data_IF_009584293728
#
_entry.id   IF_009584293728
#
_cell.length_a   1.000
_cell.length_b   1.000
_cell.length_c   1.000
_cell.angle_alpha   90.00
_cell.angle_beta   90.00
_cell.angle_gamma   90.00
#
_symmetry.space_group_name_H-M   'P 1'
#
loop_
_entity.id
_entity.type
_entity.pdbx_description
1 polymer ?
#
# COMPACT_ATOMS: atom_id res chain seq x y z
N UNK A 1 -1.89 -28.61 -20.01
CA UNK A 1 -0.41 -28.17 -19.50
C UNK A 1 -0.44 -26.86 -19.45
N UNK A 2 -0.93 -25.92 -20.26
CA UNK A 2 -0.51 -24.19 -19.83
C UNK A 2 -1.17 -24.12 -18.40
N UNK A 3 -2.16 -24.88 -17.76
CA UNK A 3 -2.82 -24.23 -16.34
C UNK A 3 -1.85 -24.25 -15.23
N UNK A 4 -0.38 -25.39 -15.57
CA UNK A 4 -0.05 -25.81 -14.39
C UNK A 4 1.43 -24.37 -14.29
N UNK A 5 1.70 -24.03 -15.47
CA UNK A 5 2.72 -22.81 -15.55
C UNK A 5 2.25 -21.61 -15.52
N UNK A 6 1.12 -21.31 -15.40
CA UNK A 6 0.08 -19.88 -15.45
C UNK A 6 0.09 -20.02 -13.53
N UNK A 7 -0.51 -21.24 -13.06
CA UNK A 7 -0.69 -20.97 -11.50
C UNK A 7 0.89 -21.06 -11.10
N UNK A 8 1.73 -21.48 -11.57
CA UNK A 8 3.18 -21.19 -10.58
C UNK A 8 3.52 -20.02 -10.56
N UNK A 9 3.02 -19.16 -11.73
CA UNK A 9 3.55 -17.62 -11.97
C UNK A 9 2.47 -16.87 -10.60
N UNK A 10 1.16 -17.50 -10.89
CA UNK A 10 0.53 -16.71 -9.86
C UNK A 10 1.02 -16.78 -8.59
N UNK A 11 1.20 -18.08 -7.75
CA UNK A 11 2.07 -18.48 -6.87
C UNK A 11 3.16 -17.51 -6.70
N UNK A 12 4.06 -17.22 -7.52
CA UNK A 12 5.39 -16.37 -7.48
C UNK A 12 4.97 -15.23 -6.97
N UNK A 13 4.03 -14.65 -7.72
CA UNK A 13 3.16 -13.26 -7.95
C UNK A 13 2.80 -13.04 -6.20
N UNK A 14 1.77 -13.71 -6.15
CA UNK A 14 1.33 -13.93 -3.93
C UNK A 14 2.42 -13.73 -2.90
N UNK A 15 3.43 -14.69 -3.17
CA UNK A 15 4.71 -15.22 -2.76
C UNK A 15 5.15 -14.12 -2.73
N UNK A 16 5.68 -13.18 -4.00
CA UNK A 16 6.46 -11.65 -3.48
C UNK A 16 5.37 -10.98 -2.89
N UNK A 17 4.11 -10.91 -2.96
CA UNK A 17 3.04 -9.85 -2.17
C UNK A 17 3.23 -10.02 -0.88
N UNK A 18 3.33 -10.73 -0.66
CA UNK A 18 3.63 -11.30 1.01
C UNK A 18 4.66 -11.93 1.45
N UNK A 19 6.01 -12.03 0.76
CA UNK A 19 7.32 -11.78 1.44
C UNK A 19 7.39 -10.57 1.58
N UNK A 20 6.83 -9.43 1.00
CA UNK A 20 7.38 -7.99 1.06
C UNK A 20 6.95 -7.83 2.89
N UNK A 21 5.95 -8.16 3.21
CA UNK A 21 5.80 -8.38 4.91
C UNK A 21 6.71 -8.59 5.57
N UNK A 22 7.41 -9.10 5.21
CA UNK A 22 8.53 -10.09 5.92
C UNK A 22 10.15 -9.28 5.37
N UNK A 23 10.53 -9.35 4.65
CA UNK A 23 11.51 -9.18 3.92
C UNK A 23 11.58 -8.88 2.40
N UNK A 24 12.05 -7.23 2.32
CA UNK A 24 12.39 -6.72 1.02
C UNK A 24 12.92 -7.48 -0.05
N UNK A 25 14.17 -8.20 0.35
CA UNK A 25 15.11 -8.67 -0.55
C UNK A 25 14.15 -9.79 -0.69
N UNK A 26 13.80 -10.81 -0.09
CA UNK A 26 12.77 -12.23 -0.47
C UNK A 26 12.08 -11.54 -1.80
N UNK A 27 11.14 -10.51 -1.23
CA UNK A 27 10.32 -10.15 -2.06
C UNK A 27 10.79 -9.85 -3.71
N UNK A 28 11.76 -9.04 -3.91
CA UNK A 28 12.21 -9.03 -5.16
C UNK A 28 13.40 -10.19 -5.90
N UNK A 29 13.75 -10.86 -4.95
CA UNK A 29 14.20 -12.07 -5.67
C UNK A 29 12.96 -13.11 -6.25
N UNK A 30 11.98 -13.12 -5.50
CA UNK A 30 10.63 -13.75 -5.84
C UNK A 30 10.28 -13.12 -7.17
N UNK A 31 10.12 -11.62 -7.05
CA UNK A 31 9.31 -10.68 -8.43
C UNK A 31 10.42 -10.66 -9.65
N UNK A 32 11.59 -11.19 -9.67
CA UNK A 32 12.72 -11.57 -10.59
C UNK A 32 12.14 -12.88 -11.04
N UNK A 33 11.81 -13.53 -10.19
CA UNK A 33 11.81 -15.15 -10.36
C UNK A 33 10.59 -15.06 -11.10
N UNK A 34 9.26 -14.24 -11.00
CA UNK A 34 8.04 -13.87 -11.41
C UNK A 34 8.58 -13.66 -12.88
N UNK A 35 8.83 -12.96 -12.87
CA UNK A 35 9.41 -12.35 -14.01
C UNK A 35 10.29 -12.93 -15.09
N UNK A 36 11.41 -13.71 -14.87
CA UNK A 36 11.98 -14.30 -15.52
C UNK A 36 11.22 -16.33 -16.15
N UNK A 37 10.53 -16.75 -15.04
CA UNK A 37 9.52 -17.13 -15.33
C UNK A 37 7.98 -17.25 -16.64
N UNK A 38 8.09 -16.07 -16.51
CA UNK A 38 7.16 -15.39 -17.38
C UNK A 38 7.39 -15.50 -18.79
N UNK A 39 8.46 -14.74 -18.84
CA UNK A 39 9.19 -14.46 -19.91
C UNK A 39 9.41 -16.02 -20.76
N UNK A 40 10.18 -16.58 -19.98
CA UNK A 40 10.54 -18.39 -20.42
C UNK A 40 9.25 -18.94 -20.95
N UNK A 41 8.18 -18.59 -20.37
CA UNK A 41 6.81 -19.21 -20.52
C UNK A 41 6.42 -18.95 -22.32
N UNK A 42 6.78 -17.74 -22.43
CA UNK A 42 6.26 -17.35 -23.79
C UNK A 42 5.17 -16.34 -23.35
N UNK A 43 5.02 -15.14 -22.80
CA UNK A 43 3.43 -14.42 -22.52
C UNK A 43 2.78 -14.42 -24.63
N UNK A 44 1.77 -15.17 -23.84
CA UNK A 44 0.87 -14.73 -25.44
C UNK A 44 -0.22 -13.84 -25.69
N UNK A 45 -0.54 -13.16 -24.97
CA UNK A 45 -1.35 -12.06 -24.40
C UNK A 45 -0.84 -11.40 -23.32
N UNK A 46 -0.44 -10.34 -23.40
CA UNK A 46 0.27 -9.34 -21.99
C UNK A 46 -1.31 -8.21 -22.14
N UNK A 47 -2.15 -8.14 -20.85
CA UNK A 47 -2.88 -7.39 -20.23
C UNK A 47 -1.87 -6.46 -19.62
N UNK A 48 -2.70 -4.67 -20.11
CA UNK A 48 -1.80 -3.62 -20.12
C UNK A 48 -2.43 -3.08 -18.99
N UNK A 49 -2.43 -2.72 -17.77
CA UNK A 49 -2.90 -1.64 -16.83
C UNK A 49 -3.38 -0.83 -17.42
N UNK A 50 -4.39 0.10 -17.41
CA UNK A 50 -4.90 1.59 -17.85
C UNK A 50 -3.61 2.74 -17.75
N UNK A 51 -3.27 2.82 -16.38
CA UNK A 51 -2.05 3.42 -15.85
C UNK A 51 -0.94 3.56 -16.58
N UNK A 52 -0.49 2.68 -17.51
CA UNK A 52 1.05 2.02 -18.03
C UNK A 52 1.57 3.39 -18.39
N UNK A 53 0.84 4.09 -19.64
CA UNK A 53 1.40 5.27 -19.96
C UNK A 53 1.23 6.30 -18.86
N UNK A 54 0.86 6.72 -18.23
CA UNK A 54 1.00 7.92 -17.61
C UNK A 54 2.22 7.15 -16.27
N UNK A 55 2.31 6.00 -15.69
CA UNK A 55 3.72 5.47 -15.13
C UNK A 55 4.93 5.94 -15.93
N UNK A 56 4.73 4.84 -17.33
CA UNK A 56 5.64 5.54 -18.20
C UNK A 56 6.55 6.88 -18.48
N UNK A 57 5.17 7.66 -18.35
CA UNK A 57 5.87 9.20 -18.24
C UNK A 57 6.59 9.87 -16.62
N UNK A 58 5.90 9.12 -15.93
CA UNK A 58 6.68 9.59 -14.35
C UNK A 58 8.01 8.56 -15.02
N UNK A 59 8.13 7.72 -14.95
CA UNK A 59 9.68 7.33 -15.15
C UNK A 59 10.74 7.30 -16.29
N UNK A 60 9.97 8.57 -17.39
CA UNK A 60 10.70 8.84 -18.53
C UNK A 60 11.17 10.33 -17.34
N UNK A 61 10.41 11.00 -16.78
CA UNK A 61 10.71 12.58 -15.98
C UNK A 61 11.63 12.20 -15.48
N UNK A 62 11.51 11.24 -14.67
CA UNK A 62 12.70 10.55 -13.71
C UNK A 62 14.00 10.60 -14.09
N UNK A 63 13.81 9.82 -15.50
CA UNK A 63 15.28 9.93 -16.17
C UNK A 63 15.34 11.19 -16.34
N UNK A 64 14.90 12.20 -17.00
CA UNK A 64 15.14 13.67 -17.56
C UNK A 64 15.88 14.25 -16.39
N UNK A 65 15.53 13.97 -15.28
CA UNK A 65 15.62 14.57 -14.31
C UNK A 65 17.33 14.49 -13.58
N UNK A 66 17.53 12.70 -13.59
CA UNK A 66 18.16 12.41 -13.83
C UNK A 66 19.72 12.50 -14.29
N UNK A 67 19.39 13.29 -15.03
CA UNK A 67 20.26 13.56 -16.70
C UNK A 67 20.70 14.42 -16.07
N UNK A 68 19.47 15.71 -16.05
CA UNK A 68 19.75 17.03 -15.57
C UNK A 68 20.33 17.16 -14.02
N UNK A 69 20.38 16.17 -13.05
CA UNK A 69 20.96 16.31 -11.97
C UNK A 69 22.96 17.12 -11.96
N UNK A 70 22.88 17.49 -11.27
CA UNK A 70 24.68 17.68 -11.11
C UNK A 70 26.03 16.60 -10.47
N UNK A 71 24.98 15.74 -10.14
CA UNK A 71 25.25 14.22 -9.51
C UNK A 71 24.67 13.11 -10.11
N UNK A 72 24.47 12.89 -11.16
CA UNK A 72 23.33 11.51 -11.09
C UNK A 72 23.82 10.08 -10.81
N UNK A 73 25.15 9.87 -10.46
CA UNK A 73 25.61 8.89 -10.38
C UNK A 73 25.16 8.35 -8.88
N UNK A 74 24.91 9.63 -8.26
CA UNK A 74 23.96 9.34 -6.58
C UNK A 74 22.30 8.75 -6.91
N UNK A 75 21.59 9.21 -8.20
CA UNK A 75 20.09 9.03 -8.00
C UNK A 75 20.17 7.94 -9.07
N UNK A 76 21.10 7.21 -9.64
CA UNK A 76 21.43 5.71 -10.41
C UNK A 76 20.16 4.28 -9.08
N UNK A 77 20.20 4.90 -8.45
CA UNK A 77 19.55 3.51 -7.31
C UNK A 77 17.94 3.94 -7.67
N UNK A 78 17.26 5.08 -7.98
CA UNK A 78 15.86 5.42 -8.29
C UNK A 78 15.57 4.56 -9.98
N UNK A 79 16.38 4.64 -10.84
CA UNK A 79 16.16 4.11 -12.09
C UNK A 79 16.26 2.68 -11.89
N UNK A 80 17.23 2.00 -11.09
CA UNK A 80 17.26 0.12 -10.36
C UNK A 80 15.76 0.01 -10.08
N UNK A 81 15.02 1.00 -8.89
CA UNK A 81 14.23 0.44 -8.47
C UNK A 81 12.80 0.83 -9.57
N UNK A 82 12.65 1.11 -10.77
CA UNK A 82 11.70 0.82 -11.70
C UNK A 82 11.34 -0.63 -11.80
N UNK A 83 12.08 -1.89 -11.66
CA UNK A 83 11.87 -3.02 -11.74
C UNK A 83 10.79 -3.33 -10.96
N UNK A 84 10.32 -2.53 -9.42
CA UNK A 84 9.69 -2.67 -8.68
C UNK A 84 8.00 -2.54 -9.05
N UNK A 85 7.95 -1.58 -10.23
CA UNK A 85 6.71 -1.42 -11.07
C UNK A 85 6.40 -2.69 -11.72
N UNK A 86 7.04 -4.11 -12.42
CA UNK A 86 6.58 -5.15 -13.17
C UNK A 86 5.91 -5.59 -11.94
N UNK A 87 5.95 -5.28 -10.62
CA UNK A 87 5.07 -6.21 -9.94
C UNK A 87 3.26 -5.87 -10.02
N UNK A 88 2.80 -4.37 -10.43
CA UNK A 88 1.70 -4.37 -11.18
C UNK A 88 1.03 -4.84 -12.72
N UNK A 89 2.18 -5.12 -13.03
CA UNK A 89 2.17 -5.29 -14.72
C UNK A 89 1.91 -7.45 -14.40
N UNK A 90 2.84 -7.90 -13.50
CA UNK A 90 2.39 -9.37 -13.04
C UNK A 90 1.29 -9.34 -12.30
N UNK A 91 0.59 -8.64 -11.21
CA UNK A 91 -0.47 -8.88 -10.53
C UNK A 91 -1.59 -8.65 -11.35
N UNK A 92 -1.65 -7.69 -12.39
CA UNK A 92 -2.72 -7.78 -13.87
C UNK A 92 -2.85 -8.77 -14.88
N UNK A 93 -1.40 -9.32 -14.81
CA UNK A 93 -1.90 -10.57 -15.49
C UNK A 93 -1.79 -12.03 -14.79
N UNK A 94 -1.42 -12.23 -13.56
CA UNK A 94 -2.19 -13.34 -12.61
C UNK A 94 -3.05 -13.30 -11.75
N UNK A 95 -3.81 -12.35 -11.35
CA UNK A 95 -4.48 -11.76 -10.58
C UNK A 95 -5.93 -11.94 -11.41
N UNK A 96 -6.51 -12.90 -12.02
CA UNK A 96 -7.01 -12.93 -13.10
C UNK A 96 -8.74 -13.48 -12.75
N UNK A 97 -9.01 -13.87 -11.53
CA UNK A 97 -10.27 -14.72 -10.69
C UNK A 97 -10.61 -14.32 -9.59
N UNK A 98 -11.99 -14.09 -9.15
CA UNK A 98 -12.14 -13.77 -7.88
C UNK A 98 -11.87 -14.59 -6.48
N UNK A 99 -11.80 -15.89 -7.23
CA UNK A 99 -10.86 -17.16 -6.44
C UNK A 99 -9.18 -16.51 -6.00
N UNK A 100 -8.56 -16.13 -7.26
CA UNK A 100 -7.08 -15.67 -6.79
C UNK A 100 -7.15 -14.53 -6.21
N UNK A 101 -8.09 -13.49 -6.60
CA UNK A 101 -8.25 -11.74 -5.70
C UNK A 101 -8.12 -12.79 -4.37
N UNK A 102 -9.06 -13.68 -4.05
CA UNK A 102 -9.75 -14.03 -2.77
C UNK A 102 -8.36 -14.96 -1.82
N UNK A 103 -7.65 -15.58 -2.45
CA UNK A 103 -6.63 -16.65 -2.04
C UNK A 103 -5.38 -15.33 -1.91
N UNK A 104 -5.07 -13.91 -2.75
CA UNK A 104 -4.15 -13.37 -2.40
C UNK A 104 -4.37 -12.29 -1.13
N UNK A 105 -5.52 -12.22 -0.91
CA UNK A 105 -5.54 -11.25 0.26
C UNK A 105 -6.09 -12.14 1.13
N UNK A 106 -6.22 -12.87 1.44
CA UNK A 106 -6.19 -13.74 2.50
C UNK A 106 -4.63 -14.49 2.74
N UNK A 107 -3.92 -14.63 1.84
CA UNK A 107 -2.77 -14.91 2.05
C UNK A 107 -1.73 -13.47 2.65
N UNK A 108 -2.32 -12.48 2.01
CA UNK A 108 -0.99 -11.21 2.35
C UNK A 108 -2.15 -10.95 3.96
N UNK A 109 -3.30 -10.88 4.39
CA UNK A 109 -3.95 -10.66 6.13
C UNK A 109 -3.57 -11.79 5.89
N UNK A 110 -3.09 -12.80 6.38
CA UNK A 110 -2.43 -13.83 7.12
C UNK A 110 -1.12 -13.60 7.16
N UNK A 111 -0.33 -13.25 6.33
CA UNK A 111 1.25 -13.07 6.77
C UNK A 111 1.48 -11.20 7.53
N UNK A 112 0.77 -10.72 7.22
CA UNK A 112 0.26 -9.17 8.28
C UNK A 112 0.03 -9.03 9.05
N UNK A 113 -1.34 -10.26 9.94
CA UNK A 113 -1.13 -10.73 10.83
C UNK A 113 0.02 -11.64 12.11
N UNK A 114 0.75 -12.28 11.16
CA UNK A 114 2.31 -13.06 11.57
C UNK A 114 2.63 -11.63 12.13
N UNK A 115 2.76 -10.83 10.75
CA UNK A 115 3.97 -10.01 11.20
C UNK A 115 3.52 -8.75 12.53
N UNK A 116 2.18 -8.37 12.21
CA UNK A 116 1.51 -8.11 13.65
C UNK A 116 1.37 -8.40 15.10
N UNK A 117 1.66 -10.12 15.16
CA UNK A 117 1.83 -10.78 16.46
C UNK A 117 3.19 -10.63 16.78
N UNK A 118 4.23 -10.30 16.28
CA UNK A 118 5.60 -10.26 16.08
C UNK A 118 5.71 -8.80 17.00
N UNK A 119 5.05 -7.58 16.37
CA UNK A 119 4.90 -6.65 16.65
C UNK A 119 4.48 -6.01 17.51
N UNK A 120 3.04 -6.65 18.11
CA UNK A 120 2.45 -6.99 19.17
C UNK A 120 3.33 -7.02 20.29
N UNK A 121 4.45 -8.60 20.30
CA UNK A 121 5.61 -8.86 21.14
C UNK A 121 6.16 -7.86 21.35
N UNK A 122 6.85 -7.37 20.50
CA UNK A 122 7.84 -6.27 20.16
C UNK A 122 7.40 -4.93 21.85
N UNK A 123 6.13 -5.05 21.35
CA UNK A 123 5.06 -3.78 22.03
C UNK A 123 5.12 -4.33 23.31
N UNK A 124 4.63 -5.34 24.11
CA UNK A 124 4.94 -5.72 25.20
C UNK A 124 6.31 -5.54 26.08
N UNK A 125 7.21 -6.19 25.35
CA UNK A 125 8.49 -6.31 25.97
C UNK A 125 8.96 -5.16 26.09
N UNK A 126 8.82 -4.06 25.21
CA UNK A 126 9.04 -2.81 25.07
C UNK A 126 8.76 -1.38 26.29
N UNK A 127 7.32 -2.02 26.08
CA UNK A 127 6.32 -0.93 27.50
C UNK A 127 6.76 -1.87 28.90
N UNK A 128 7.22 -2.68 28.84
CA UNK A 128 7.55 -3.54 30.25
C UNK A 128 9.13 -2.60 30.19
N UNK A 129 10.10 -2.83 29.48
CA UNK A 129 11.16 -2.01 29.45
C UNK A 129 11.31 -0.48 29.89
N UNK A 130 10.16 0.31 29.25
CA UNK A 130 9.87 1.88 29.50
C UNK A 130 9.68 1.61 31.16
N UNK A 131 8.52 0.60 31.92
CA UNK A 131 8.21 0.70 32.74
C UNK A 131 9.64 0.46 33.79
N UNK A 132 10.35 -0.13 33.67
CA UNK A 132 11.67 -0.08 34.45
C UNK A 132 12.61 0.88 34.24
N UNK A 133 12.84 1.27 33.21
CA UNK A 133 13.86 2.55 32.94
C UNK A 133 13.48 3.77 32.83
N UNK A 134 12.15 4.05 32.72
CA UNK A 134 11.36 5.15 32.32
C UNK A 134 11.91 6.43 31.78
N UNK A 135 13.01 5.56 30.65
CA UNK A 135 13.84 6.00 29.53
C UNK A 135 12.99 6.52 28.36
N UNK A 136 12.63 8.21 27.88
CA UNK A 136 12.30 8.05 26.86
C UNK A 136 12.71 7.16 25.37
N UNK A 137 13.94 7.04 25.76
CA UNK A 137 14.40 6.33 24.69
C UNK A 137 14.26 4.71 24.53
N UNK A 138 13.55 4.35 25.43
CA UNK A 138 13.09 2.61 25.48
C UNK A 138 11.15 2.79 25.34
N UNK A 139 11.06 4.24 25.08
CA UNK A 139 9.82 3.86 25.17
C UNK A 139 8.86 4.09 23.49
N UNK A 140 7.64 2.82 23.72
CA UNK A 140 7.48 2.48 22.23
C UNK A 140 6.10 3.21 21.88
N UNK A 141 5.93 4.05 22.25
CA UNK A 141 4.54 5.16 21.97
C UNK A 141 5.34 6.42 21.23
N UNK A 142 6.87 6.50 21.65
CA UNK A 142 7.50 7.81 20.88
C UNK A 142 8.89 7.38 19.92
N UNK A 143 9.79 6.74 20.47
CA UNK A 143 10.87 6.49 20.05
C UNK A 143 11.18 4.92 19.69
N UNK A 144 10.65 3.81 21.13
CA UNK A 144 11.04 2.32 20.45
C UNK A 144 10.02 1.95 19.73
N UNK A 145 9.58 2.88 18.96
CA UNK A 145 7.88 1.93 17.96
C UNK A 145 8.51 0.41 17.34
N UNK A 146 7.45 -0.12 17.36
CA UNK A 146 7.20 -1.20 17.25
C UNK A 146 7.19 -1.26 15.34
N UNK A 147 8.30 -2.27 15.16
CA UNK A 147 8.60 -2.27 13.54
C UNK A 147 8.20 -3.91 13.02
N UNK A 148 7.85 -5.13 13.68
CA UNK A 148 7.12 -6.60 13.01
C UNK A 148 8.68 -6.61 12.72
N UNK A 149 8.59 -7.15 11.64
CA UNK A 149 10.23 -7.46 10.31
C UNK A 149 10.50 -6.56 9.92
N UNK A 150 10.05 -5.34 9.92
CA UNK A 150 11.10 -4.20 8.47
C UNK A 150 11.73 -3.52 10.34
N UNK A 151 12.93 -2.78 9.30
CA UNK A 151 13.58 -2.07 10.06
C UNK A 151 13.52 -1.36 10.57
N UNK A 152 12.52 -0.08 10.50
CA UNK A 152 11.60 1.06 10.37
C UNK A 152 10.35 0.67 10.64
N UNK A 153 9.64 1.71 12.01
CA UNK A 153 7.81 1.43 12.20
C UNK A 153 7.30 2.46 11.04
N UNK A 154 8.18 3.08 10.11
CA UNK A 154 6.98 3.53 9.08
C UNK A 154 6.53 2.85 7.80
N UNK A 155 7.55 1.63 7.54
CA UNK A 155 7.82 1.03 6.54
C UNK A 155 7.26 -0.34 6.92
N UNK A 156 6.85 -0.66 8.00
CA UNK A 156 5.63 -1.39 9.05
C UNK A 156 4.36 -1.30 9.01
N UNK A 157 4.11 0.15 9.32
CA UNK A 157 3.10 0.79 9.87
C UNK A 157 2.36 1.04 8.33
N UNK A 158 2.69 1.79 7.38
CA UNK A 158 2.97 1.67 5.60
C UNK A 158 2.25 0.37 5.25
N UNK A 159 2.63 -0.38 5.42
CA UNK A 159 2.53 -2.24 4.46
C UNK A 159 0.63 -2.47 5.67
N UNK A 160 0.77 -2.67 6.95
CA UNK A 160 -0.37 -2.87 7.55
C UNK A 160 -1.49 -1.84 7.29
N UNK A 161 -1.08 -0.39 7.38
CA UNK A 161 -1.95 0.32 6.31
C UNK A 161 -2.86 -0.07 4.97
N UNK A 162 -2.06 -0.94 3.95
CA UNK A 162 -2.51 -0.95 2.70
C UNK A 162 -3.14 -2.32 2.99
N UNK A 163 -2.43 -3.30 3.48
CA UNK A 163 -3.47 -4.46 4.08
C UNK A 163 -4.65 -4.54 4.69
N UNK A 164 -4.58 -3.43 5.75
CA UNK A 164 -5.90 -3.22 6.60
C UNK A 164 -6.42 -2.68 5.75
N UNK A 165 -6.65 -1.90 4.77
CA UNK A 165 -7.70 -1.42 3.88
C UNK A 165 -8.06 -1.59 3.07
N UNK A 166 -6.85 -2.60 2.28
CA UNK A 166 -7.56 -3.64 1.48
C UNK A 166 -8.56 -4.80 2.26
N UNK A 167 -8.09 -5.28 3.29
CA UNK A 167 -8.92 -5.99 3.70
C UNK A 167 -10.59 -6.15 4.84
N UNK A 168 -10.69 -4.56 4.28
CA UNK A 168 -11.97 -4.13 5.24
C UNK A 168 -13.38 -4.67 3.78
N UNK A 169 -13.02 -4.23 2.63
CA UNK A 169 -14.21 -4.89 1.69
C UNK A 169 -13.71 -6.25 1.22
N UNK A 170 -12.39 -7.04 1.68
CA UNK A 170 -12.09 -8.49 1.06
C UNK A 170 -12.44 -9.33 2.17
N UNK A 171 -13.49 -8.74 3.66
CA UNK A 171 -14.22 -9.56 4.53
C UNK A 171 -15.68 -9.89 4.27
N UNK A 172 -16.03 -9.54 2.92
CA UNK A 172 -17.64 -9.99 2.41
C UNK A 172 -17.30 -10.96 1.77
N UNK A 173 -15.80 -11.87 1.45
CA UNK A 173 -15.45 -13.00 0.26
C UNK A 173 -14.39 -13.80 2.04
N UNK A 174 -13.78 -13.52 2.46
CA UNK A 174 -13.11 -13.70 3.51
C UNK A 174 -14.21 -14.86 4.49
N UNK A 175 -15.06 -14.10 4.71
CA UNK A 175 -15.40 -14.47 6.01
C UNK A 175 -15.22 -14.65 7.54
N UNK A 176 -16.09 -14.22 8.05
CA UNK A 176 -15.65 -14.28 9.81
C UNK A 176 -14.67 -14.43 10.76
N UNK A 177 -14.52 -15.90 10.11
CA UNK A 177 -13.08 -16.51 10.89
C UNK A 177 -12.07 -15.50 10.01
N UNK A 178 -11.94 -14.95 9.59
CA UNK A 178 -10.55 -13.65 9.30
C UNK A 178 -10.99 -12.35 10.35
N UNK A 179 -11.93 -12.25 11.09
CA UNK A 179 -12.00 -11.20 11.62
C UNK A 179 -10.63 -10.91 12.51
N UNK A 180 -10.08 -12.51 13.19
CA UNK A 180 -9.27 -12.60 13.88
C UNK A 180 -7.69 -11.64 13.36
N UNK A 181 -7.06 -12.34 12.04
CA UNK A 181 -5.86 -12.13 11.79
C UNK A 181 -6.23 -10.23 12.08
N UNK A 182 -7.68 -9.71 10.83
CA UNK A 182 -7.86 -8.20 10.97
C UNK A 182 -7.83 -7.51 12.22
N UNK A 183 -8.55 -8.43 13.40
CA UNK A 183 -8.40 -7.66 14.27
C UNK A 183 -6.63 -7.05 15.08
N UNK A 184 -5.58 -8.38 15.25
CA UNK A 184 -4.68 -8.69 14.72
C UNK A 184 -3.53 -6.93 14.19
N UNK A 185 -3.89 -7.14 13.09
CA UNK A 185 -3.45 -5.89 12.22
C UNK A 185 -3.92 -4.58 12.65
N UNK A 186 -5.20 -4.95 13.10
CA UNK A 186 -5.90 -3.64 13.35
C UNK A 186 -5.34 -2.99 14.99
N UNK A 187 -4.67 -4.00 15.84
CA UNK A 187 -3.88 -3.45 16.55
C UNK A 187 -2.72 -2.86 16.45
N UNK A 188 -2.10 -3.85 15.97
CA UNK A 188 -0.84 -3.12 15.51
C UNK A 188 -0.88 -1.88 14.75
N UNK A 189 -1.81 -1.68 14.01
CA UNK A 189 -1.98 -0.63 13.42
C UNK A 189 -2.30 1.00 14.33
N UNK A 190 -3.08 0.29 15.55
CA UNK A 190 -3.18 1.37 16.27
C UNK A 190 -1.56 1.77 17.23
N UNK A 191 -1.28 0.34 17.38
CA UNK A 191 -0.04 0.33 19.09
C UNK A 191 1.55 0.94 17.70
N UNK A 192 1.24 0.95 16.20
CA UNK A 192 2.61 1.62 16.22
C UNK A 192 2.77 2.84 16.26
N UNK A 193 1.58 3.81 16.55
CA UNK A 193 1.83 5.59 16.94
C UNK A 193 2.68 6.34 16.02
N UNK A 194 1.66 5.68 14.81
CA UNK A 194 2.43 6.56 13.34
C UNK A 194 0.85 7.15 12.77
N UNK A 195 0.92 8.55 13.20
CA UNK A 195 -0.08 9.62 13.30
C UNK A 195 -0.30 9.28 11.30
N UNK A 196 0.42 9.11 10.50
CA UNK A 196 -0.14 9.61 9.07
C UNK A 196 -0.79 8.43 8.66
N UNK A 197 -0.31 6.81 9.17
CA UNK A 197 -0.93 5.71 8.81
C UNK A 197 -2.40 5.46 9.81
N UNK A 198 -2.64 6.56 10.42
CA UNK A 198 -3.89 6.45 11.34
C UNK A 198 -5.03 7.17 10.47
N UNK A 199 -4.38 8.46 10.12
CA UNK A 199 -5.12 9.61 9.38
C UNK A 199 -5.23 8.49 7.28
N UNK A 200 -4.45 8.04 7.53
CA UNK A 200 -4.74 7.15 5.81
C UNK A 200 -6.09 6.12 6.48
N UNK A 201 -5.78 4.66 7.29
CA UNK A 201 -6.72 4.15 7.36
C UNK A 201 -7.85 5.13 7.73
N UNK A 202 -8.14 5.55 8.08
CA UNK A 202 -9.28 5.99 8.37
C UNK A 202 -10.21 6.72 7.18
N UNK A 203 -9.15 7.73 6.15
CA UNK A 203 -9.50 8.26 5.19
C UNK A 203 -9.89 6.53 3.87
N UNK A 204 -8.97 5.58 4.03
CA UNK A 204 -9.13 5.04 3.31
C UNK A 204 -10.56 3.86 4.13
N UNK A 205 -10.48 3.59 4.63
CA UNK A 205 -11.95 3.15 5.12
C UNK A 205 -13.28 4.46 4.78
N UNK A 206 -13.30 5.26 4.97
CA UNK A 206 -14.14 6.23 4.83
C UNK A 206 -14.27 6.01 3.27
N UNK A 207 -13.70 5.37 2.34
CA UNK A 207 -14.28 5.75 0.96
C UNK A 207 -14.98 4.50 0.33
N UNK A 208 -14.97 3.87 1.69
CA UNK A 208 -15.59 2.44 1.07
C UNK A 208 -16.66 2.11 2.28
N UNK A 209 -17.06 2.88 3.26
CA UNK A 209 -18.03 2.51 4.45
C UNK A 209 -19.23 2.47 4.10
N UNK A 210 -19.42 3.70 2.79
CA UNK A 210 -21.26 3.16 2.72
C UNK A 210 -21.50 2.30 1.62
N UNK A 211 -20.33 1.68 1.30
CA UNK A 211 -20.28 0.64 -0.08
C UNK A 211 -20.18 -0.43 0.25
N UNK A 212 -20.48 -0.94 1.73
CA UNK A 212 -20.27 -2.55 2.64
C UNK A 212 -21.45 -2.40 3.28
N UNK A 213 -21.48 -3.69 3.76
CA UNK A 213 -22.35 -4.05 4.05
C UNK A 213 -22.75 -4.15 5.91
N UNK A 214 -23.36 -3.17 6.42
CA UNK A 214 -23.51 -3.52 8.00
C UNK A 214 -22.77 -4.09 8.83
N UNK A 215 -23.30 -5.85 8.51
CA UNK A 215 -22.65 -6.32 9.23
C UNK A 215 -20.66 -6.67 9.34
N UNK A 216 -20.67 -6.54 8.20
CA UNK A 216 -18.96 -6.23 8.04
C UNK A 216 -18.11 -5.14 8.36
N UNK A 217 -19.08 -3.73 8.63
CA UNK A 217 -18.86 -2.65 9.35
C UNK A 217 -18.20 -2.89 10.73
N UNK A 218 -19.42 -3.83 11.13
CA UNK A 218 -19.71 -4.04 12.30
C UNK A 218 -18.38 -5.24 12.88
N UNK A 219 -17.85 -5.82 12.26
CA UNK A 219 -16.98 -6.85 12.23
C UNK A 219 -15.69 -6.18 11.80
N UNK A 220 -15.45 -5.28 11.48
CA UNK A 220 -13.99 -4.09 11.07
C UNK A 220 -14.42 -3.19 12.53
N UNK A 221 -15.45 -2.76 12.75
CA UNK A 221 -15.33 -0.97 13.49
C UNK A 221 -14.90 -1.76 15.25
N UNK A 222 -15.82 -2.59 15.30
CA UNK A 222 -16.07 -3.13 16.73
C UNK A 222 -14.93 -3.80 17.71
N UNK A 223 -14.17 -4.34 17.01
CA UNK A 223 -12.38 -5.24 17.44
C UNK A 223 -11.89 -3.77 16.96
N UNK A 224 -11.71 -2.85 16.13
CA UNK A 224 -10.97 -1.69 16.15
C UNK A 224 -10.99 -0.83 17.55
N UNK A 225 -12.16 -0.53 17.44
CA UNK A 225 -12.81 0.26 18.57
C UNK A 225 -12.54 -0.25 20.21
N UNK A 226 -12.15 -1.72 20.37
CA UNK A 226 -12.39 -2.34 20.88
C UNK A 226 -10.37 -2.24 21.63
N UNK A 227 -9.87 -2.36 20.46
CA UNK A 227 -8.68 -2.45 21.06
C UNK A 227 -8.02 -0.85 21.29
N UNK A 228 -8.35 0.37 20.37
CA UNK A 228 -8.65 1.77 20.48
C UNK A 228 -8.89 1.91 22.44
N UNK A 229 -10.12 1.86 22.62
CA UNK A 229 -10.51 2.15 23.96
C UNK A 229 -9.34 1.30 24.55
N UNK A 230 -8.74 -0.08 25.02
CA UNK A 230 -7.75 -0.53 25.97
C UNK A 230 -6.59 0.24 25.87
N UNK A 231 -6.36 0.73 24.38
CA UNK A 231 -5.13 1.33 24.45
C UNK A 231 -5.81 2.91 24.41
N UNK A 232 -6.25 3.95 24.94
CA UNK A 232 -7.06 5.15 24.94
C UNK A 232 -5.85 5.87 25.82
N UNK A 233 -5.40 5.32 27.00
CA UNK A 233 -4.38 5.92 27.75
C UNK A 233 -3.11 6.30 27.14
N UNK A 234 -2.49 5.43 25.98
CA UNK A 234 -1.16 4.96 25.01
C UNK A 234 -1.52 6.08 23.73
N UNK A 235 -2.63 6.48 23.45
CA UNK A 235 -3.62 7.30 22.52
C UNK A 235 -3.12 8.80 23.04
N UNK A 236 -3.52 8.58 23.81
CA UNK A 236 -3.58 9.91 24.42
C UNK A 236 -2.98 10.46 24.93
N UNK A 237 -1.46 9.90 25.50
CA UNK A 237 -0.06 10.16 25.70
C UNK A 237 0.65 10.41 24.09
N UNK A 238 0.50 9.71 23.60
CA UNK A 238 0.85 9.83 21.90
C UNK A 238 0.61 11.03 21.32
N UNK A 239 -1.10 11.55 21.39
CA UNK A 239 -1.10 12.72 20.94
C UNK A 239 -0.82 14.11 21.59
N UNK A 240 -0.80 14.00 22.91
CA UNK A 240 -0.57 15.14 24.52
C UNK A 240 1.02 15.55 23.49
N UNK A 241 1.87 14.35 23.52
CA UNK A 241 3.40 14.30 23.19
C UNK A 241 3.46 15.08 22.18
N UNK A 242 2.87 14.85 21.13
CA UNK A 242 2.95 15.40 19.77
C UNK A 242 2.44 17.08 19.95
N UNK A 243 1.90 18.02 21.21
CA UNK A 243 1.42 18.68 20.59
C UNK A 243 2.88 19.34 22.13
N UNK A 244 3.38 18.73 22.71
CA UNK A 244 3.84 19.14 24.47
C UNK A 244 5.39 19.84 23.88
N UNK A 245 5.68 21.02 24.00
CA UNK A 245 7.18 21.97 24.26
C UNK A 245 8.48 21.42 23.69
N UNK A 246 8.55 20.06 24.41
CA UNK A 246 9.97 19.40 24.09
C UNK A 246 9.83 18.72 23.37
N UNK A 247 8.74 18.04 22.65
CA UNK A 247 8.45 17.29 21.43
C UNK A 247 7.95 17.50 20.44
N UNK A 248 7.73 19.11 20.19
CA UNK A 248 6.56 19.82 19.03
C UNK A 248 7.16 19.49 18.10
N UNK A 249 7.02 18.16 16.95
CA UNK A 249 7.55 17.92 15.99
C UNK A 249 7.11 19.16 14.52
N UNK A 250 6.19 20.23 15.26
CA UNK A 250 5.30 20.57 14.09
C UNK A 250 6.39 21.75 13.43
N UNK A 251 7.10 22.27 14.54
CA UNK A 251 8.01 23.36 14.07
C UNK A 251 8.69 22.66 13.38
N UNK A 252 9.32 21.73 13.00
CA UNK A 252 10.84 20.97 12.60
C UNK A 252 9.67 20.51 11.23
N UNK A 253 8.23 19.41 11.13
CA UNK A 253 7.45 19.38 10.17
C UNK A 253 7.52 20.31 8.91
N UNK A 254 7.28 21.64 9.70
CA UNK A 254 6.74 22.73 9.00
C UNK A 254 7.95 23.30 8.10
N UNK A 255 9.39 23.30 8.63
CA UNK A 255 10.07 23.36 8.50
C UNK A 255 11.00 23.01 7.04
N UNK A 256 10.40 21.45 7.70
CA UNK A 256 10.95 20.61 6.24
C UNK A 256 9.96 21.15 4.92
N UNK A 257 9.00 21.43 4.84
CA UNK A 257 8.10 21.42 4.55
C UNK A 257 8.49 23.09 3.89
N UNK A 258 8.22 24.12 4.50
CA UNK A 258 9.15 25.28 4.22
C UNK A 258 10.38 25.26 3.30
N UNK A 259 11.49 24.32 3.55
CA UNK A 259 12.75 24.19 2.87
C UNK A 259 12.54 23.46 1.24
N UNK A 260 11.58 22.50 1.74
CA UNK A 260 11.09 21.59 0.32
C UNK A 260 10.68 22.80 -0.74
N UNK A 261 9.57 23.60 -0.24
CA UNK A 261 8.91 24.48 -0.91
C UNK A 261 10.04 25.54 -1.70
N UNK A 262 10.99 26.55 -0.95
CA UNK A 262 12.36 26.69 -1.16
C UNK A 262 13.61 26.13 -2.19
N UNK A 263 13.38 24.80 -2.02
CA UNK A 263 14.07 23.93 -3.10
C UNK A 263 12.74 23.56 -4.35
N UNK A 264 12.05 24.09 -4.69
CA UNK A 264 10.82 23.98 -6.07
C UNK A 264 11.32 24.95 -6.31
N UNK A 265 11.21 25.89 -5.67
CA UNK A 265 11.86 27.49 -6.03
C UNK A 265 12.71 27.60 -7.06
N UNK A 266 13.92 26.96 -6.49
CA UNK A 266 14.55 27.22 -7.00
C UNK A 266 15.49 26.09 -8.30
N UNK A 267 14.26 25.41 -8.25
CA UNK A 267 15.16 23.98 -9.43
C UNK A 267 13.21 23.54 -9.59
N UNK A 268 12.34 24.08 -10.41
CA UNK A 268 11.25 23.51 -10.11
C UNK A 268 11.12 23.07 -11.79
N UNK A 269 11.95 23.14 -12.58
CA UNK A 269 12.04 22.17 -13.96
C UNK A 269 12.16 20.50 -13.67
N UNK A 270 13.28 20.28 -13.05
CA UNK A 270 13.84 19.57 -13.24
C UNK A 270 14.55 18.97 -11.22
N UNK A 271 14.36 19.87 -10.72
CA UNK A 271 14.26 19.32 -8.99
C UNK A 271 16.31 19.08 -9.01
N UNK A 272 16.42 19.11 -7.94
CA UNK A 272 17.68 18.99 -7.36
C UNK A 272 18.47 18.20 -7.59
N UNK A 273 17.32 16.81 -8.33
CA UNK A 273 18.11 15.62 -8.76
C UNK A 273 17.95 14.40 -7.64
N UNK A 274 17.69 12.85 -8.17
CA UNK A 274 17.20 11.81 -7.49
C UNK A 274 18.12 11.39 -6.65
N UNK A 275 17.45 11.26 -5.15
CA UNK A 275 17.79 10.99 -4.01
C UNK A 275 19.12 12.19 -3.49
N UNK A 276 18.90 13.15 -3.90
CA UNK A 276 20.11 14.30 -3.37
C UNK A 276 19.43 15.56 -2.42
N UNK A 277 18.16 15.05 -1.96
CA UNK A 277 17.11 16.14 -1.28
C UNK A 277 17.92 15.92 0.35
N UNK A 278 18.79 14.60 0.80
CA UNK A 278 19.72 14.67 2.43
C UNK A 278 20.39 15.26 1.75
N UNK A 279 21.35 15.77 0.66
CA UNK A 279 22.79 16.18 0.55
C UNK A 279 22.04 18.10 0.75
N UNK A 280 21.33 18.25 0.20
CA UNK A 280 20.47 19.54 -0.22
C UNK A 280 19.78 20.23 0.89
N UNK A 281 19.27 19.53 1.35
CA UNK A 281 18.52 20.11 2.42
C UNK A 281 19.26 20.75 3.67
N UNK A 282 20.66 20.74 3.43
CA UNK A 282 20.98 21.61 4.89
C UNK A 282 21.28 23.27 4.45
N UNK A 283 21.23 23.16 2.61
CA UNK A 283 21.56 24.63 2.54
C UNK A 283 20.22 25.35 2.50
N UNK A 284 18.71 24.77 2.23
CA UNK A 284 17.71 25.02 2.85
C UNK A 284 16.90 25.00 3.82
N UNK A 285 17.71 24.51 4.91
CA UNK A 285 17.67 24.69 6.06
C UNK A 285 17.61 25.97 7.16
N UNK A 286 16.30 26.31 7.75
CA UNK A 286 16.80 27.92 8.54
C UNK A 286 16.65 27.46 10.28
N UNK A 287 16.26 26.69 10.22
CA UNK A 287 16.60 26.21 12.07
C UNK A 287 18.42 25.80 12.50
N UNK A 288 18.35 26.09 13.53
CA UNK A 288 19.50 25.99 14.61
C UNK A 288 19.50 24.28 14.85
N UNK A 289 18.79 23.26 14.89
CA UNK A 289 19.14 21.91 15.18
C UNK A 289 18.86 20.59 14.56
N UNK A 290 19.72 21.11 13.14
CA UNK A 290 19.82 19.87 12.02
C UNK A 290 20.16 18.39 12.48
N UNK A 291 21.09 18.62 13.54
CA UNK A 291 21.16 17.03 13.67
C UNK A 291 20.22 15.99 14.46
N UNK A 292 19.85 16.13 15.17
CA UNK A 292 18.24 15.86 16.00
C UNK A 292 16.99 15.54 14.82
N UNK A 293 17.07 16.38 13.98
CA UNK A 293 16.18 16.53 13.20
C UNK A 293 15.53 16.09 12.05
N UNK A 294 16.98 15.74 11.08
CA UNK A 294 16.54 15.46 9.20
C UNK A 294 16.73 13.86 9.63
N UNK A 295 16.18 13.32 8.97
CA UNK A 295 16.07 11.76 8.64
C UNK A 295 16.50 11.41 7.10
N UNK A 296 16.69 12.29 6.38
CA UNK A 296 16.67 12.13 4.49
C UNK A 296 15.63 12.14 3.55
N UNK A 297 14.57 12.14 4.32
CA UNK A 297 13.62 13.18 3.51
C UNK A 297 12.49 14.33 3.86
N UNK A 298 11.62 14.50 2.99
CA UNK A 298 10.49 15.50 3.39
C UNK A 298 9.23 15.46 3.80
N UNK A 299 9.17 14.11 4.23
CA UNK A 299 8.06 13.56 5.23
C UNK A 299 6.98 14.02 4.38
N UNK A 300 6.44 14.32 3.05
CA UNK A 300 5.06 14.47 1.80
C UNK A 300 5.49 14.16 0.66
N UNK A 301 5.13 13.30 0.15
CA UNK A 301 5.44 12.60 -1.33
C UNK A 301 5.48 13.70 -2.26
N UNK A 302 4.53 14.36 -2.58
CA UNK A 302 4.37 15.45 -3.26
C UNK A 302 5.09 16.66 -3.43
N UNK A 303 5.92 16.88 -2.15
CA UNK A 303 6.88 18.23 -2.31
C UNK A 303 8.09 17.31 -2.15
N UNK A 304 8.40 15.91 -1.87
CA UNK A 304 9.49 15.33 -1.94
C UNK A 304 9.67 15.29 -3.25
N UNK A 305 8.63 14.29 -4.55
CA UNK A 305 8.57 14.71 -6.11
C UNK A 305 9.37 15.67 -6.61
N UNK A 306 8.58 16.70 -6.16
CA UNK A 306 8.54 18.07 -6.78
C UNK A 306 10.01 18.69 -6.54
N UNK A 307 10.35 18.86 -5.04
CA UNK A 307 11.83 19.21 -5.14
C UNK A 307 12.93 18.32 -5.57
N UNK A 308 12.54 17.06 -5.18
CA UNK A 308 13.71 16.24 -5.61
C UNK A 308 13.62 15.88 -7.57
N UNK A 309 12.55 16.18 -8.39
CA UNK A 309 12.48 15.57 -9.99
C UNK A 309 11.81 16.88 -10.19
N UNK A 310 11.45 17.67 -9.90
CA UNK A 310 10.96 18.60 -10.72
C UNK A 310 9.09 18.47 -10.45
N UNK A 311 8.34 19.88 -11.08
CA UNK A 311 7.40 19.87 -11.27
C UNK A 311 6.79 19.23 -12.77
N UNK A 312 7.53 18.97 -13.62
CA UNK A 312 7.46 18.33 -14.92
C UNK A 312 7.33 16.75 -14.39
N UNK A 313 8.13 16.09 -13.64
CA UNK A 313 8.12 14.65 -12.87
C UNK A 313 6.84 14.81 -11.91
N UNK A 314 6.67 15.90 -11.02
CA UNK A 314 5.10 15.89 -10.44
C UNK A 314 4.32 15.84 -10.88
N UNK A 315 3.80 16.53 -12.26
CA UNK A 315 2.47 16.42 -13.39
C UNK A 315 2.67 15.43 -13.54
N UNK A 316 3.50 14.73 -13.85
CA UNK A 316 3.41 12.57 -14.60
C UNK A 316 2.72 11.68 -13.38
N UNK A 317 3.93 11.84 -12.27
CA UNK A 317 3.27 11.41 -11.05
C UNK A 317 2.02 11.43 -10.65
N UNK A 318 1.41 13.05 -10.88
CA UNK A 318 -0.10 13.37 -10.27
C UNK A 318 -0.91 12.51 -11.31
N UNK A 319 -0.77 12.16 -12.37
CA UNK A 319 -1.35 12.09 -13.63
C UNK A 319 -1.55 10.29 -13.87
N UNK A 320 -0.25 9.96 -13.17
CA UNK A 320 -0.54 8.34 -12.86
C UNK A 320 -1.59 8.11 -11.67
N UNK A 321 -1.24 9.08 -10.53
CA UNK A 321 -2.64 8.47 -9.07
C UNK A 321 -4.02 8.82 -10.20
N UNK A 322 -4.00 10.21 -10.53
CA UNK A 322 -5.53 10.26 -11.07
C UNK A 322 -6.25 9.21 -11.95
N UNK A 323 -5.06 8.80 -13.28
CA UNK A 323 -5.37 7.80 -13.82
C UNK A 323 -5.98 6.25 -12.74
N UNK A 324 -5.05 6.04 -12.02
CA UNK A 324 -5.19 4.73 -10.90
C UNK A 324 -6.96 5.10 -10.59
N UNK A 325 -7.22 6.79 -10.25
CA UNK A 325 -8.63 6.36 -9.82
C UNK A 325 -9.68 6.54 -10.60
N UNK A 326 -9.19 7.23 -11.88
CA UNK A 326 -10.33 7.52 -12.43
C UNK A 326 -10.83 5.68 -13.40
N UNK A 327 -9.89 4.58 -13.47
CA UNK A 327 -9.88 3.67 -13.80
C UNK A 327 -10.31 2.46 -12.88
N UNK A 328 -10.33 2.65 -11.57
CA UNK A 328 -11.15 2.58 -10.14
C UNK A 328 -12.43 2.29 -10.47
N UNK A 329 -12.55 3.45 -10.68
CA UNK A 329 -13.76 4.11 -9.98
C UNK A 329 -15.06 3.70 -11.52
N UNK A 330 -14.08 3.97 -12.64
CA UNK A 330 -14.98 3.18 -14.21
C UNK A 330 -14.94 1.63 -13.82
N UNK A 331 -14.28 0.98 -13.21
CA UNK A 331 -14.22 -0.66 -13.17
C UNK A 331 -15.48 -0.71 -12.11
N UNK A 332 -15.36 0.52 -10.66
CA UNK A 332 -16.48 -0.05 -9.91
C UNK A 332 -17.94 -0.04 -10.78
N UNK A 333 -18.13 1.05 -11.74
CA UNK A 333 -19.20 1.00 -11.96
C UNK A 333 -19.96 0.02 -13.11
N UNK A 334 -18.66 -0.82 -13.31
CA UNK A 334 -19.24 -1.97 -14.69
C UNK A 334 -19.12 -3.51 -13.56
N UNK A 335 -18.24 -3.47 -12.56
CA UNK A 335 -17.86 -4.80 -11.93
C UNK A 335 -19.10 -5.50 -11.59
N UNK A 336 -18.98 -6.67 -11.97
CA UNK A 336 -20.09 -7.83 -10.95
C UNK A 336 -19.94 -7.72 -9.83
N UNK A 337 -21.40 -7.91 -8.94
CA UNK A 337 -21.01 -7.98 -7.07
C UNK A 337 -20.22 -8.98 -6.60
N UNK A 338 -19.47 -9.94 -7.70
CA UNK A 338 -18.40 -10.79 -7.03
C UNK A 338 -16.91 -10.27 -7.07
N UNK A 339 -17.00 -9.21 -7.82
CA UNK A 339 -15.51 -8.93 -8.06
C UNK A 339 -15.71 -6.99 -7.92
N UNK A 340 -16.51 -6.74 -7.71
CA UNK A 340 -16.89 -5.25 -6.96
C UNK A 340 -15.58 -5.62 -5.77
N UNK A 341 -15.76 -6.10 -4.75
CA UNK A 341 -15.32 -6.42 -3.64
C UNK A 341 -13.31 -5.83 -3.37
N UNK A 342 -13.07 -6.32 -4.84
CA UNK A 342 -11.70 -6.32 -5.45
C UNK A 342 -11.00 -4.42 -5.71
N UNK A 343 -12.04 -3.87 -6.62
CA UNK A 343 -11.91 -2.81 -6.84
C UNK A 343 -12.10 -1.89 -5.54
N UNK A 344 -13.20 -2.05 -4.60
CA UNK A 344 -12.86 -1.03 -3.47
C UNK A 344 -12.09 -1.62 -2.62
N UNK A 345 -11.46 -2.80 -2.56
CA UNK A 345 -9.96 -3.21 -1.63
C UNK A 345 -9.05 -1.97 -2.56
N UNK A 346 -8.85 -1.83 -3.30
CA UNK A 346 -7.71 -1.36 -4.81
C UNK A 346 -7.83 0.33 -4.10
N UNK A 347 -9.46 0.67 -3.95
CA UNK A 347 -10.17 2.37 -3.61
C UNK A 347 -9.32 2.81 -2.50
N UNK A 348 -9.36 1.98 -1.44
CA UNK A 348 -9.40 2.00 0.04
C UNK A 348 -7.98 2.43 0.52
N UNK A 349 -7.12 0.71 -0.54
CA UNK A 349 -5.66 1.14 0.09
C UNK A 349 -4.64 2.35 -1.24
N UNK A 350 -5.08 2.20 -2.17
CA UNK A 350 -4.76 4.03 -2.80
C UNK A 350 -5.14 4.69 -2.17
N UNK A 351 -6.37 5.03 -1.57
CA UNK A 351 -6.90 6.23 -0.37
C UNK A 351 -5.64 6.54 0.50
N UNK A 352 -5.86 5.22 1.34
CA UNK A 352 -5.13 5.15 2.64
C UNK A 352 -3.73 5.82 2.55
N UNK A 353 -2.81 5.12 1.31
CA UNK A 353 -1.83 5.27 0.68
C UNK A 353 -1.65 7.21 0.32
N UNK A 354 -2.18 7.71 -0.51
CA UNK A 354 -2.25 8.84 -1.03
C UNK A 354 -2.47 9.83 0.74
N UNK A 355 -3.23 9.74 1.47
CA UNK A 355 -3.69 10.42 2.65
C UNK A 355 -2.51 10.38 3.49
N UNK A 356 -1.89 8.75 3.39
CA UNK A 356 -0.62 8.86 4.26
C UNK A 356 0.67 9.80 3.73
N UNK A 357 0.23 9.46 2.54
CA UNK A 357 1.74 10.40 2.11
C UNK A 357 1.85 11.65 1.88
N UNK A 358 0.62 12.57 2.28
CA UNK A 358 0.46 13.87 2.15
C UNK A 358 1.62 13.78 3.91
N UNK A 359 2.18 13.31 4.82
CA UNK A 359 2.39 13.22 6.24
C UNK A 359 3.65 12.65 6.14
N UNK A 360 4.11 11.04 5.08
CA UNK A 360 5.23 11.18 5.00
C UNK A 360 5.67 10.97 3.57
N UNK A 361 6.93 10.21 3.03
CA UNK A 361 7.83 9.89 2.02
C UNK A 361 7.29 8.51 1.98
N UNK A 362 5.73 8.01 2.04
CA UNK A 362 5.80 6.45 1.82
C UNK A 362 5.61 5.68 0.08
N UNK A 363 6.00 6.82 -0.50
CA UNK A 363 6.23 6.18 -2.29
C UNK A 363 8.15 5.96 -2.64
N UNK A 364 8.82 6.29 -1.67
CA UNK A 364 9.79 6.30 -1.42
C UNK A 364 10.74 4.54 -1.20
N UNK A 365 9.71 4.36 -0.37
CA UNK A 365 10.14 2.61 0.59
C UNK A 365 9.48 2.01 -0.54
N UNK A 366 9.83 0.25 -1.00
CA UNK A 366 10.04 -0.35 -1.80
C UNK A 366 8.68 -1.27 -1.72
N UNK A 367 8.62 -1.45 0.36
CA UNK A 367 7.62 -2.58 0.58
C UNK A 367 6.71 -1.94 0.22
N UNK A 368 5.92 -0.84 0.51
CA UNK A 368 4.78 -0.26 0.30
C UNK A 368 4.16 -0.12 -0.46
N UNK A 369 5.32 0.60 -1.85
CA UNK A 369 5.54 0.20 -3.66
C UNK A 369 5.17 -0.85 -3.78
N UNK A 370 5.27 -2.04 -3.22
CA UNK A 370 5.44 -3.14 -3.98
C UNK A 370 3.55 -3.72 -3.49
N UNK A 371 3.43 -3.69 -2.69
CA UNK A 371 1.79 -3.62 -1.90
C UNK A 371 1.10 -3.20 -2.35
N UNK A 372 0.82 -1.52 -2.68
CA UNK A 372 0.48 -0.83 -3.53
C UNK A 372 -0.11 -0.87 -4.95
N UNK A 373 0.98 -1.39 -5.96
CA UNK A 373 1.27 -2.08 -7.11
C UNK A 373 0.32 -3.07 -7.09
N UNK A 374 0.57 -4.51 -6.51
CA UNK A 374 0.24 -5.21 -6.01
C UNK A 374 -2.04 -5.18 -5.77
N UNK A 375 -2.25 -4.16 -4.93
CA UNK A 375 -3.60 -4.10 -4.73
C UNK A 375 -4.33 -3.20 -5.51
N UNK A 376 -3.71 -1.99 -6.25
CA UNK A 376 -4.06 -1.22 -7.32
C UNK A 376 -4.71 -2.13 -8.63
N UNK A 377 -3.55 -2.77 -8.46
CA UNK A 377 -3.39 -3.68 -10.25
C UNK A 377 -4.30 -4.72 -10.17
N UNK A 378 -4.71 -5.63 -9.30
CA UNK A 378 -5.29 -6.77 -9.38
C UNK A 378 -6.63 -6.41 -9.77
N UNK A 379 -7.84 -5.72 -9.90
CA UNK A 379 -8.59 -5.63 -10.66
C UNK A 379 -8.81 -5.14 -11.75
N UNK A 380 -7.78 -4.47 -12.56
CA UNK A 380 -7.62 -5.09 -14.11
C UNK A 380 -7.58 -6.45 -14.72
N UNK A 381 -6.71 -7.19 -13.97
CA UNK A 381 -7.16 -8.79 -13.99
C UNK A 381 -8.09 -9.42 -14.15
N UNK A 382 -8.63 -8.82 -12.68
CA UNK A 382 -10.16 -9.66 -12.13
C UNK A 382 -11.46 -8.55 -13.74
N UNK A 383 -11.45 -7.56 -14.01
CA UNK A 383 -12.63 -6.95 -14.98
C UNK A 383 -11.99 -7.46 -16.05
N UNK A 384 -11.32 -7.98 -17.02
CA UNK A 384 -11.26 -8.40 -18.24
C UNK A 384 -11.72 -9.88 -18.29
N UNK A 385 -12.55 -10.29 -17.30
CA UNK A 385 -13.62 -11.57 -17.39
C UNK A 385 -14.61 -10.66 -18.05
N UNK A 386 -15.16 -9.85 -17.29
CA UNK A 386 -16.34 -9.48 -17.24
C UNK A 386 -17.17 -8.76 -18.25
N UNK A 387 -16.14 -7.88 -19.36
CA UNK A 387 -15.89 -7.56 -20.63
C UNK A 387 -16.02 -8.74 -21.52
N UNK A 388 -15.68 -9.92 -21.84
CA UNK A 388 -15.84 -11.20 -22.59
C UNK A 388 -16.74 -11.96 -22.22
N UNK A 389 -17.00 -12.10 -20.88
CA UNK A 389 -18.37 -12.58 -20.62
C UNK A 389 -19.90 -11.76 -21.46
N UNK A 390 -19.52 -10.31 -21.47
CA UNK A 390 -20.47 -9.34 -21.71
C UNK A 390 -20.78 -9.42 -23.63
N UNK A 391 -19.43 -9.44 -24.25
CA UNK A 391 -19.12 -9.51 -25.44
C UNK A 391 -19.84 -11.39 -25.91
N UNK A 392 -18.99 -11.88 -25.46
CA UNK A 392 -19.51 -13.86 -25.65
C UNK A 392 -20.93 -14.27 -25.40
N UNK A 393 -21.93 -13.16 -25.14
CA UNK A 393 -23.14 -13.08 -25.73
C UNK A 393 -23.70 -14.67 -24.65
N UNK A 394 -23.66 -15.29 -23.52
CA UNK A 394 -24.69 -16.63 -23.15
C UNK A 394 -23.66 -16.52 -21.52
N UNK A 395 -24.32 -15.74 -20.75
CA UNK A 395 -24.96 -16.34 -19.52
C UNK A 395 -25.70 -17.50 -19.76
N UNK A 396 -24.95 -18.70 -19.65
CA UNK A 396 -25.26 -19.99 -19.07
C UNK A 396 -26.19 -19.94 -17.67
N UNK A 397 -26.97 -18.84 -17.04
CA UNK A 397 -27.87 -19.44 -16.53
C UNK A 397 -28.84 -20.89 -16.67
N UNK A 398 -28.01 -22.17 -16.49
CA UNK A 398 -28.59 -23.84 -16.41
C UNK A 398 -29.48 -23.42 -15.11
N UNK A 399 -30.70 -22.83 -15.19
CA UNK A 399 -31.59 -23.16 -14.29
C UNK A 399 -31.98 -24.96 -13.94
N UNK A 400 -30.99 -25.38 -12.95
CA UNK A 400 -31.48 -26.81 -12.87
C UNK A 400 -33.04 -26.86 -12.00
N UNK A 401 -33.93 -26.70 -12.79
CA UNK A 401 -35.59 -26.39 -12.17
C UNK A 401 -35.62 -27.84 -12.07
N UNK A 402 -35.14 -28.35 -10.45
CA UNK A 402 -35.85 -29.06 -9.45
C UNK A 402 -37.47 -28.98 -9.00
N UNK A 403 -37.77 -29.49 -10.24
CA UNK A 403 -39.26 -30.14 -9.92
C UNK A 403 -40.43 -30.12 -11.19
N UNK A 404 -40.09 -31.22 -11.69
CA UNK A 404 -41.06 -31.75 -12.38
C UNK A 404 -40.82 -33.02 -13.52
N UNK A 405 -40.92 -34.25 -12.63
CA UNK A 405 -40.96 -35.31 -13.68
C UNK A 405 -42.27 -35.99 -13.53
N UNK A 406 -43.03 -35.84 -14.83
CA UNK A 406 -44.43 -37.01 -15.32
C UNK A 406 -44.62 -38.06 -15.44
N UNK A 407 -43.86 -39.24 -14.83
CA UNK A 407 -43.87 -40.78 -15.66
C UNK A 407 -45.30 -41.05 -15.21
N UNK A 408 -46.23 -41.16 -15.96
CA UNK A 408 -47.37 -41.92 -16.14
C UNK A 408 -46.93 -42.87 -17.26
N UNK A 409 -46.19 -44.32 -16.84
CA UNK A 409 -46.84 -45.38 -18.34
C UNK A 409 -47.68 -46.33 -17.50
N UNK A 410 -48.61 -46.67 -17.88
CA UNK A 410 -49.34 -48.11 -17.11
C UNK A 410 -48.29 -49.30 -17.97
N UNK A 411 -49.53 -50.12 -16.97
CA UNK A 411 -49.58 -51.82 -17.27
C UNK A 411 -47.81 -52.32 -17.11
#
# INVERSE_FOLDING_TARGET
MPDRRELWIFILTVATAAAVLVSIAGAETLLAIACLAWLIAGPRRILWPGYVVPLCAFMAMTVVSLVASPQPEIGMGVVRKFVLFSMGLIATNFVRTPWRARISHGTLLAVAALASAVALVQFGLAYLRFLSTHNLADDPTVLARITGFMGHWMTFSGEQLLVWCAAVPSMLFLGRRWSIPLTAVSAALILSFTRSVWLGAIAGFLVVVFMIPRRVLIGVVLPAAVVAGIASGLIYHRVAMSFGPKFAPDFSRLEMLSAGFRMIQDHPLFGVGPERIHTEFPRYYSGNDLANFYYGHLHNNIVQIAAERGLLCLAAFLWFFFALYADLLSMLKRAADDAQWIVLSALAALTGFVVAGLFEYNFGDSEVLLLLLFFVSAPYGAAVRVEMIDESGTRLHSEVDVHHLPFEIRD
#
